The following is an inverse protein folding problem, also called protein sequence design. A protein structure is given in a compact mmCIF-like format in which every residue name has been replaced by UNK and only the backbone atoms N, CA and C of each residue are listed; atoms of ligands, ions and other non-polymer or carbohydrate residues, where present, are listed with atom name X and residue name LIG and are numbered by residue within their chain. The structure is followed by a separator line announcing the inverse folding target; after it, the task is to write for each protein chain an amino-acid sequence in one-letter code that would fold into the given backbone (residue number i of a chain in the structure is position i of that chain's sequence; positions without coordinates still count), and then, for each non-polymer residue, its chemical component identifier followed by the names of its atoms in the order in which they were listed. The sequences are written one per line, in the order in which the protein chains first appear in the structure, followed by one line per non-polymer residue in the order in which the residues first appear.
data_IF_582962703560
#
_entry.id   IF_582962703560
#
_cell.length_a   1.000
_cell.length_b   1.000
_cell.length_c   1.000
_cell.angle_alpha   90.00
_cell.angle_beta   90.00
_cell.angle_gamma   90.00
#
_symmetry.space_group_name_H-M   'P 1'
#
loop_
_entity.id
_entity.type
_entity.pdbx_description
1 polymer ?
#
# COMPACT_ATOMS: atom_id res chain seq x y z
N UNK A 1 21.36 45.69 -47.09
CA UNK A 1 20.45 44.72 -46.24
C UNK A 1 21.53 43.83 -45.02
N UNK A 2 21.08 43.95 -43.70
CA UNK A 2 21.42 43.26 -42.33
C UNK A 2 20.52 42.37 -42.05
N UNK A 3 20.85 41.14 -41.84
CA UNK A 3 20.65 39.85 -41.41
C UNK A 3 20.73 40.10 -40.29
N UNK A 4 19.81 40.06 -39.41
CA UNK A 4 20.46 39.48 -37.71
C UNK A 4 19.59 37.73 -37.69
N UNK A 5 20.77 36.86 -37.52
CA UNK A 5 20.10 35.91 -36.58
C UNK A 5 19.81 35.69 -35.24
N UNK A 6 18.77 35.70 -35.03
CA UNK A 6 18.63 35.07 -33.57
C UNK A 6 18.87 33.46 -33.58
N UNK A 7 19.49 33.23 -32.82
CA UNK A 7 19.58 31.45 -31.76
C UNK A 7 18.66 31.87 -30.93
N UNK A 8 17.63 31.40 -30.71
CA UNK A 8 16.83 31.26 -29.53
C UNK A 8 17.36 29.48 -28.84
N UNK A 9 17.99 29.66 -28.57
CA UNK A 9 17.94 27.91 -26.81
C UNK A 9 16.82 28.06 -26.56
N UNK A 10 16.22 26.62 -27.07
CA UNK A 10 14.98 26.58 -25.98
C UNK A 10 16.03 25.54 -25.21
N UNK A 11 16.65 25.95 -24.01
CA UNK A 11 16.60 24.60 -22.89
C UNK A 11 15.65 23.62 -22.46
N UNK A 12 15.83 22.83 -23.17
CA UNK A 12 14.60 21.65 -22.64
C UNK A 12 15.00 21.30 -21.07
N UNK A 13 14.45 21.50 -20.43
CA UNK A 13 14.46 20.86 -18.98
C UNK A 13 13.71 19.46 -18.93
N UNK A 14 14.25 18.01 -19.32
CA UNK A 14 13.24 17.08 -19.17
C UNK A 14 13.45 16.92 -17.68
N UNK A 15 12.26 17.23 -17.12
CA UNK A 15 11.94 16.43 -15.62
C UNK A 15 11.59 15.24 -16.44
N UNK A 16 12.54 14.49 -15.96
CA UNK A 16 12.56 12.92 -15.50
C UNK A 16 11.83 12.67 -14.25
N UNK A 17 10.09 12.43 -15.06
CA UNK A 17 9.60 11.91 -14.27
C UNK A 17 9.52 10.68 -14.25
N UNK A 18 10.51 10.08 -12.50
CA UNK A 18 10.62 8.73 -12.37
C UNK A 18 9.53 8.05 -12.27
N UNK A 19 8.46 7.46 -12.94
CA UNK A 19 7.47 6.83 -12.90
C UNK A 19 7.95 5.82 -11.42
N UNK A 20 7.88 5.90 -10.04
CA UNK A 20 8.32 4.84 -9.04
C UNK A 20 7.09 4.18 -9.10
N UNK A 21 8.12 2.80 -9.80
CA UNK A 21 6.95 1.90 -9.83
C UNK A 21 6.99 1.02 -8.62
N UNK A 22 5.77 1.52 -7.74
CA UNK A 22 5.05 0.63 -6.53
C UNK A 22 5.50 -0.80 -7.22
N UNK A 23 5.93 -1.72 -6.17
CA UNK A 23 6.26 -3.26 -6.02
C UNK A 23 4.99 -3.81 -4.59
N UNK A 24 4.60 -4.60 -5.14
CA UNK A 24 3.71 -5.30 -4.38
C UNK A 24 4.29 -6.51 -3.73
N UNK A 25 4.17 -6.61 -2.63
CA UNK A 25 5.28 -7.73 -1.86
C UNK A 25 4.11 -8.44 -1.01
N UNK A 26 4.59 -9.92 -0.39
CA UNK A 26 4.44 -10.87 0.33
C UNK A 26 5.18 -10.41 1.87
N UNK A 27 3.81 -10.12 3.03
CA UNK A 27 4.90 -9.81 4.41
C UNK A 27 4.28 -11.10 5.58
N UNK A 28 5.62 -10.90 5.72
CA UNK A 28 5.56 -12.70 6.30
C UNK A 28 5.91 -12.24 8.13
N UNK A 29 4.48 -12.43 8.72
CA UNK A 29 4.54 -11.78 10.21
C UNK A 29 5.22 -13.34 10.94
N UNK A 30 6.26 -13.04 12.23
CA UNK A 30 7.08 -14.08 13.09
C UNK A 30 6.72 -14.19 14.23
N UNK A 31 6.39 -14.84 14.70
CA UNK A 31 6.67 -14.51 16.05
C UNK A 31 7.91 -14.68 17.15
N UNK A 32 8.78 -13.68 17.74
CA UNK A 32 10.02 -13.28 18.14
C UNK A 32 10.92 -14.35 19.04
N UNK A 33 9.83 -15.55 19.91
CA UNK A 33 10.43 -16.21 20.74
C UNK A 33 9.99 -17.60 19.95
N UNK A 34 9.39 -18.07 18.99
CA UNK A 34 9.09 -19.48 18.54
C UNK A 34 9.89 -19.29 16.81
N UNK A 35 9.90 -18.20 16.80
CA UNK A 35 10.16 -18.32 14.54
C UNK A 35 8.86 -18.67 13.95
N UNK A 36 7.70 -18.65 14.62
CA UNK A 36 6.71 -19.53 13.94
C UNK A 36 6.37 -17.98 13.00
N UNK A 37 5.61 -18.68 12.11
CA UNK A 37 4.76 -17.89 11.16
C UNK A 37 3.26 -17.77 11.61
N UNK A 38 2.92 -16.67 12.03
CA UNK A 38 1.40 -16.15 12.64
C UNK A 38 0.50 -15.54 11.34
N UNK A 39 1.06 -13.96 10.71
CA UNK A 39 0.57 -13.60 10.34
C UNK A 39 1.41 -13.68 8.42
N UNK A 40 0.52 -13.72 7.53
CA UNK A 40 0.26 -13.28 6.14
C UNK A 40 -0.27 -12.24 5.63
N UNK A 41 0.32 -11.55 4.87
CA UNK A 41 -0.13 -10.32 4.02
C UNK A 41 0.82 -9.90 2.90
N UNK A 42 -0.03 -8.73 2.47
CA UNK A 42 0.17 -8.10 1.55
C UNK A 42 1.07 -6.89 1.49
N UNK A 43 1.99 -6.19 0.93
CA UNK A 43 2.31 -4.97 0.75
C UNK A 43 2.27 -3.83 -0.54
N UNK A 44 2.93 -3.13 -0.48
CA UNK A 44 3.48 -2.12 -1.18
C UNK A 44 4.54 -1.01 -1.10
N UNK A 45 5.85 -1.32 -1.70
CA UNK A 45 7.03 -0.64 -1.52
C UNK A 45 6.64 0.72 -1.78
N UNK A 46 6.66 1.89 -0.96
CA UNK A 46 6.84 2.79 -1.10
C UNK A 46 8.24 3.51 -1.05
N UNK A 47 9.08 3.08 -0.93
CA UNK A 47 10.71 3.20 -0.82
C UNK A 47 11.38 2.10 -0.46
N UNK A 48 12.69 1.84 -0.95
CA UNK A 48 13.60 1.15 -0.33
C UNK A 48 13.15 0.10 1.28
N UNK A 49 12.58 1.80 1.98
CA UNK A 49 13.06 1.41 3.65
C UNK A 49 11.59 1.27 3.74
N UNK A 50 10.16 1.60 3.27
CA UNK A 50 9.16 1.51 3.91
C UNK A 50 8.51 0.84 2.86
N UNK A 51 7.66 0.25 4.30
CA UNK A 51 6.14 -0.21 3.13
C UNK A 51 4.76 0.05 3.50
N UNK A 52 4.03 0.52 2.64
CA UNK A 52 2.33 0.32 3.41
C UNK A 52 1.74 -0.84 3.06
N UNK A 53 0.47 -1.35 4.31
CA UNK A 53 -0.15 -2.65 4.51
C UNK A 53 -1.18 -2.00 5.23
N UNK A 54 -2.19 -3.57 5.64
CA UNK A 54 -3.07 -2.97 6.63
C UNK A 54 -2.80 -2.83 7.73
N UNK A 55 -3.17 -2.40 8.63
CA UNK A 55 -2.71 -2.24 10.16
C UNK A 55 -3.58 -3.63 10.80
N UNK A 56 -4.05 -4.23 10.61
CA UNK A 56 -4.62 -5.65 10.71
C UNK A 56 -3.52 -6.23 10.53
N UNK A 57 -2.91 -6.44 9.30
CA UNK A 57 -2.14 -7.42 8.90
C UNK A 57 -0.73 -7.30 10.05
N UNK A 58 -0.65 -6.32 10.35
CA UNK A 58 0.71 -5.85 11.55
C UNK A 58 0.42 -6.04 12.98
N UNK A 59 -0.91 -6.39 13.40
CA UNK A 59 -1.44 -6.17 14.85
C UNK A 59 0.11 -6.11 16.08
N UNK A 60 0.85 -6.78 15.92
CA UNK A 60 1.73 -6.79 17.32
C UNK A 60 3.33 -6.29 17.05
N UNK A 61 3.56 -5.55 18.00
CA UNK A 61 4.97 -4.81 17.81
C UNK A 61 5.38 -5.68 18.39
N UNK A 62 5.39 -7.02 19.26
CA UNK A 62 6.59 -8.03 19.47
C UNK A 62 6.86 -8.95 18.60
N UNK A 63 6.21 -8.93 17.06
CA UNK A 63 6.19 -9.70 15.62
C UNK A 63 7.40 -9.17 15.20
N UNK A 64 8.42 -9.72 14.13
CA UNK A 64 9.35 -9.69 13.50
C UNK A 64 8.62 -9.75 12.08
N UNK A 65 8.51 -8.55 11.25
CA UNK A 65 7.91 -8.81 9.92
C UNK A 65 9.18 -9.24 8.93
N UNK A 66 8.98 -10.14 8.08
CA UNK A 66 9.93 -10.05 7.02
C UNK A 66 9.57 -10.34 5.80
N UNK A 67 10.19 -9.24 4.96
CA UNK A 67 9.92 -8.99 3.39
C UNK A 67 11.16 -9.11 2.61
N UNK A 68 11.08 -9.87 1.60
CA UNK A 68 11.99 -10.03 0.52
C UNK A 68 13.12 -10.81 1.61
N UNK A 69 13.11 -11.17 2.36
CA UNK A 69 14.44 -11.72 3.50
C UNK A 69 14.84 -10.63 3.99
N UNK A 70 13.87 -8.80 4.43
CA UNK A 70 14.90 -8.24 4.89
C UNK A 70 13.67 -7.98 6.30
N UNK A 71 13.92 -7.39 7.52
CA UNK A 71 13.41 -7.36 8.36
C UNK A 71 12.62 -5.89 8.72
N UNK A 72 11.69 -5.67 8.90
CA UNK A 72 11.10 -4.51 9.12
C UNK A 72 9.87 -4.44 10.61
N UNK A 73 9.63 -3.13 10.76
CA UNK A 73 9.14 -2.86 11.84
C UNK A 73 7.85 -1.67 11.74
N UNK A 74 6.86 -1.87 12.38
CA UNK A 74 5.69 -1.06 12.67
C UNK A 74 6.14 0.76 12.68
N UNK A 75 6.37 1.19 11.83
CA UNK A 75 6.69 2.66 12.29
C UNK A 75 6.02 3.63 12.23
N UNK A 76 4.45 3.40 11.60
CA UNK A 76 3.22 4.16 11.80
C UNK A 76 1.87 3.11 11.77
N UNK A 77 0.84 3.70 12.01
CA UNK A 77 -0.63 3.10 12.22
C UNK A 77 -1.68 4.16 12.06
N UNK A 78 -2.50 4.01 11.49
CA UNK A 78 -3.60 4.28 11.67
C UNK A 78 -4.70 3.26 11.49
N UNK A 79 -5.19 2.87 13.05
CA UNK A 79 -6.44 2.32 13.36
C UNK A 79 -7.75 2.58 12.27
N UNK A 80 -8.20 3.84 11.87
CA UNK A 80 -8.94 4.25 11.47
C UNK A 80 -9.77 3.94 9.74
N UNK A 81 -8.54 3.74 9.24
CA UNK A 81 -8.34 3.82 7.71
C UNK A 81 -7.94 2.43 7.62
N UNK A 82 -7.48 1.61 8.98
CA UNK A 82 -7.01 0.54 8.70
C UNK A 82 -5.32 0.51 7.72
N UNK A 83 -4.47 1.23 7.93
CA UNK A 83 -3.81 1.31 7.48
C UNK A 83 -2.16 1.25 8.51
N UNK A 84 -1.06 0.96 8.01
CA UNK A 84 0.64 1.11 8.96
C UNK A 84 1.85 0.98 7.39
N UNK A 85 2.52 1.87 8.21
CA UNK A 85 3.61 1.71 7.85
C UNK A 85 4.66 0.61 8.46
N UNK A 86 5.19 -0.56 7.76
CA UNK A 86 6.05 -0.84 8.13
C UNK A 86 7.73 -0.54 7.58
N UNK A 87 8.50 0.29 8.32
CA UNK A 87 10.09 0.55 8.49
C UNK A 87 11.82 -0.51 8.40
N UNK A 88 12.43 -0.27 7.75
CA UNK A 88 13.58 -0.88 8.24
C UNK A 88 13.68 -0.64 9.52
N UNK A 89 14.86 -1.62 10.34
CA UNK A 89 15.24 -0.90 11.74
C UNK A 89 16.42 0.43 11.82
N UNK A 90 17.45 0.32 10.34
CA UNK A 90 18.48 1.66 10.19
C UNK A 90 17.65 3.00 10.02
N UNK A 91 15.89 3.04 9.72
CA UNK A 91 15.36 4.13 8.77
C UNK A 91 14.04 4.20 9.81
N UNK A 92 14.08 4.27 11.18
CA UNK A 92 13.13 4.11 11.83
C UNK A 92 12.53 5.79 11.82
N UNK A 93 12.14 6.42 10.59
CA UNK A 93 11.58 7.53 10.15
C UNK A 93 9.98 7.20 11.16
N UNK A 94 10.01 8.21 12.41
CA UNK A 94 8.64 7.95 13.47
C UNK A 94 7.64 9.48 12.48
N UNK A 95 7.89 9.70 12.05
CA UNK A 95 7.02 10.67 10.83
C UNK A 95 6.59 10.19 9.33
N UNK A 96 6.61 8.97 8.72
CA UNK A 96 6.47 9.04 7.40
C UNK A 96 5.04 8.82 7.65
N UNK A 97 5.13 10.52 6.66
CA UNK A 97 3.74 10.87 6.21
C UNK A 97 3.21 9.68 5.22
N UNK A 98 1.65 9.53 5.60
CA UNK A 98 0.98 8.46 4.74
C UNK A 98 1.04 8.73 3.00
N UNK A 99 1.31 7.98 1.91
CA UNK A 99 1.25 8.09 0.19
C UNK A 99 -0.12 9.41 0.47
N UNK A 100 -0.19 10.37 -0.88
CA UNK A 100 -1.39 10.76 -1.00
C UNK A 100 -2.43 9.85 -1.96
N UNK A 101 -3.29 9.43 -1.64
CA UNK A 101 -4.35 8.48 -1.85
C UNK A 101 -5.19 9.12 -2.99
N UNK A 102 -5.41 8.68 -4.02
CA UNK A 102 -6.05 8.96 -5.20
C UNK A 102 -7.52 8.63 -4.83
N UNK A 103 -8.47 10.08 -5.04
CA UNK A 103 -9.94 9.98 -4.75
C UNK A 103 -9.89 9.25 -5.81
N UNK A 104 -11.61 8.10 -5.96
CA UNK A 104 -12.26 7.85 -7.14
C UNK A 104 -13.77 7.95 -6.91
N UNK A 105 -14.15 7.60 -8.04
CA UNK A 105 -15.63 7.53 -7.95
C UNK A 105 -16.31 6.63 -8.33
N UNK A 106 -17.45 6.26 -8.27
CA UNK A 106 -18.32 5.14 -7.76
C UNK A 106 -18.09 4.72 -9.71
N UNK A 107 -18.39 3.75 -9.95
CA UNK A 107 -17.78 2.84 -11.22
C UNK A 107 -16.32 2.92 -11.78
N UNK A 108 -15.53 4.09 -11.54
CA UNK A 108 -13.49 3.96 -11.82
C UNK A 108 -13.62 2.63 -12.07
N UNK A 109 -12.53 2.52 -13.22
CA UNK A 109 -11.84 1.35 -12.75
C UNK A 109 -10.86 1.41 -12.15
N UNK A 110 -10.38 0.09 -11.17
CA UNK A 110 -9.31 -0.28 -10.60
C UNK A 110 -8.61 -1.46 -10.13
N UNK A 111 -7.51 -1.57 -9.54
CA UNK A 111 -6.92 -2.98 -9.76
C UNK A 111 -6.05 -3.12 -8.71
N UNK A 112 -6.05 -4.29 -8.18
CA UNK A 112 -4.74 -4.93 -7.33
C UNK A 112 -4.30 -5.92 -7.62
N UNK A 113 -2.52 -5.59 -6.91
CA UNK A 113 -1.84 -7.13 -7.78
C UNK A 113 -1.74 -7.98 -6.00
N UNK A 114 -1.89 -9.46 -5.90
CA UNK A 114 -1.79 -10.28 -4.98
C UNK A 114 -1.12 -11.31 -5.02
N UNK A 115 -0.47 -11.32 -4.33
CA UNK A 115 0.96 -12.73 -4.37
C UNK A 115 -0.07 -14.31 -4.14
N UNK A 116 -0.42 -15.02 -5.16
CA UNK A 116 -1.25 -16.27 -4.96
C UNK A 116 -0.52 -17.51 -5.35
N UNK A 117 -0.22 -18.44 -4.99
CA UNK A 117 0.76 -19.45 -5.04
C UNK A 117 2.11 -19.04 -5.71
N UNK A 118 2.90 -18.29 -5.16
CA UNK A 118 4.36 -17.62 -5.48
C UNK A 118 4.27 -16.48 -6.53
N UNK A 119 3.12 -16.74 -7.11
CA UNK A 119 3.36 -15.34 -8.33
C UNK A 119 2.25 -14.19 -7.72
N UNK A 120 2.76 -12.59 -8.77
CA UNK A 120 1.79 -11.42 -8.62
C UNK A 120 0.85 -11.91 -9.55
N UNK A 121 -0.55 -11.66 -8.92
CA UNK A 121 -1.75 -12.47 -9.82
C UNK A 121 -2.01 -10.84 -9.81
N UNK A 122 -2.92 -9.87 -10.83
CA UNK A 122 -3.33 -9.18 -11.22
C UNK A 122 -4.67 -9.15 -11.27
N UNK A 123 -6.01 -8.31 -10.47
CA UNK A 123 -7.02 -8.03 -10.12
C UNK A 123 -7.81 -6.98 -10.25
N UNK A 124 -8.53 -6.96 -11.81
CA UNK A 124 -9.37 -5.76 -12.04
C UNK A 124 -10.77 -5.72 -11.50
N UNK A 125 -11.32 -4.57 -10.81
CA UNK A 125 -12.38 -4.25 -10.56
C UNK A 125 -12.93 -3.36 -10.74
N UNK A 126 -14.24 -2.69 -10.37
CA UNK A 126 -14.63 -0.88 -10.29
C UNK A 126 -14.93 -0.58 -8.40
N UNK A 127 -14.90 0.45 -8.38
CA UNK A 127 -15.54 1.08 -7.40
C UNK A 127 -17.05 0.88 -7.19
N UNK A 128 -17.22 0.68 -5.99
CA UNK A 128 -19.07 0.55 -5.79
C UNK A 128 -19.36 0.69 -4.82
N UNK A 129 -18.36 1.52 -4.03
CA UNK A 129 -18.67 2.86 -3.10
C UNK A 129 -17.28 3.75 -2.63
N UNK A 130 -17.09 5.16 -3.13
CA UNK A 130 -16.01 5.66 -3.06
C UNK A 130 -15.80 6.17 -1.12
N UNK A 131 -16.60 5.82 -0.21
CA UNK A 131 -16.51 6.83 1.08
C UNK A 131 -17.59 5.83 2.01
N UNK A 132 -17.61 4.42 1.77
CA UNK A 132 -18.31 3.49 2.23
C UNK A 132 -17.97 3.56 3.96
N UNK A 133 -18.40 2.68 4.65
CA UNK A 133 -18.36 2.55 6.06
C UNK A 133 -18.31 1.05 6.43
N UNK A 134 -17.40 0.24 7.07
CA UNK A 134 -17.61 -0.70 7.50
C UNK A 134 -17.39 -1.50 8.58
N UNK A 135 -17.90 -2.10 9.94
CA UNK A 135 -17.46 -2.52 11.11
C UNK A 135 -16.23 -3.64 10.42
N UNK A 136 -14.99 -3.40 11.53
CA UNK A 136 -13.99 -3.90 11.60
C UNK A 136 -13.69 -4.78 12.81
N UNK A 137 -12.60 -5.38 13.36
CA UNK A 137 -12.31 -5.51 14.68
C UNK A 137 -11.02 -4.72 14.92
N UNK A 138 -10.78 -4.37 15.89
CA UNK A 138 -8.67 -3.54 16.21
C UNK A 138 -8.53 -4.76 16.78
N UNK A 139 -7.21 -4.56 17.25
CA UNK A 139 -6.61 -5.21 17.65
C UNK A 139 -6.34 -6.12 18.86
N UNK A 140 -7.78 -5.50 19.80
CA UNK A 140 -8.04 -6.18 21.42
C UNK A 140 -9.15 -6.87 20.65
N UNK A 141 -9.77 -7.18 19.00
CA UNK A 141 -10.77 -7.95 18.98
C UNK A 141 -12.49 -7.02 19.17
N UNK A 142 -11.89 -5.54 19.38
CA UNK A 142 -13.43 -5.07 19.76
C UNK A 142 -13.74 -4.46 18.69
N UNK A 143 -15.30 -4.46 18.19
CA UNK A 143 -15.68 -3.67 17.17
C UNK A 143 -15.47 -2.85 16.82
N UNK A 144 -14.97 -1.85 15.65
CA UNK A 144 -14.91 -0.82 15.39
C UNK A 144 -15.56 -0.44 13.88
N UNK A 145 -15.74 1.11 14.15
CA UNK A 145 -16.19 1.41 12.16
C UNK A 145 -15.04 1.97 11.60
N UNK A 146 -14.67 1.73 10.74
CA UNK A 146 -13.82 1.90 9.84
C UNK A 146 -14.88 2.84 8.67
N UNK A 147 -14.15 3.96 8.51
CA UNK A 147 -15.22 4.92 7.51
C UNK A 147 -14.11 5.74 6.18
N UNK A 148 -14.60 5.86 5.25
CA UNK A 148 -13.66 6.00 4.39
C UNK A 148 -13.15 5.24 3.41
N UNK A 149 -13.55 4.16 3.43
CA UNK A 149 -13.53 2.53 2.67
C UNK A 149 -13.96 2.58 1.59
N UNK A 150 -13.32 2.51 0.58
CA UNK A 150 -13.58 1.91 -1.16
C UNK A 150 -13.95 0.37 -0.51
N UNK A 151 -15.07 0.87 -1.29
CA UNK A 151 -16.03 -0.40 -1.30
C UNK A 151 -15.83 -1.09 -2.92
N UNK A 152 -15.24 -2.08 -3.58
CA UNK A 152 -15.08 -2.58 -4.97
C UNK A 152 -16.03 -4.11 -4.92
N UNK A 153 -16.22 -4.43 -6.41
CA UNK A 153 -16.03 -5.79 -6.43
C UNK A 153 -15.27 -6.52 -7.00
N UNK A 154 -13.64 -6.03 -6.52
CA UNK A 154 -12.49 -7.24 -6.43
C UNK A 154 -12.70 -8.38 -5.84
N UNK A 155 -12.60 -10.12 -6.52
CA UNK A 155 -12.38 -11.07 -6.00
C UNK A 155 -11.17 -11.02 -5.13
N UNK A 156 -11.60 -10.85 -3.54
CA UNK A 156 -10.51 -11.26 -2.57
C UNK A 156 -10.49 -12.07 -1.74
N UNK A 157 -9.66 -12.75 -1.42
CA UNK A 157 -9.69 -14.18 -0.43
C UNK A 157 -8.94 -13.29 1.01
N UNK A 158 -8.81 -14.37 2.19
CA UNK A 158 -7.81 -13.84 3.37
C UNK A 158 -6.44 -14.66 2.61
N UNK A 159 -5.58 -13.47 3.48
CA UNK A 159 -4.33 -13.29 2.90
C UNK A 159 -4.02 -12.42 1.72
N UNK A 160 -4.58 -11.78 0.92
CA UNK A 160 -4.70 -10.56 -0.19
C UNK A 160 -4.68 -9.41 0.90
N UNK A 161 -5.15 -9.94 2.19
CA UNK A 161 -4.88 -7.88 3.16
C UNK A 161 -3.53 -7.19 3.05
N UNK A 162 -3.84 -5.45 3.01
CA UNK A 162 -2.48 -5.10 2.80
C UNK A 162 -2.21 -4.88 1.22
N UNK A 163 -2.49 -5.45 0.14
CA UNK A 163 -2.42 -5.48 -1.41
C UNK A 163 -2.98 -3.62 -1.73
N UNK A 164 -1.88 -3.14 -2.12
CA UNK A 164 -2.29 -2.11 -2.27
C UNK A 164 -3.77 -2.37 -3.69
N UNK A 165 -4.65 -0.92 -4.18
CA UNK A 165 -5.50 -0.96 -4.78
C UNK A 165 -4.57 0.15 -5.77
N UNK A 166 -4.56 0.12 -6.91
CA UNK A 166 -4.39 1.27 -8.13
C UNK A 166 -5.36 1.78 -9.13
N UNK A 167 -5.80 3.18 -9.41
CA UNK A 167 -5.98 3.44 -10.31
C UNK A 167 -5.14 2.51 -11.87
N UNK A 168 -6.04 2.74 -13.18
CA UNK A 168 -5.51 2.47 -14.20
C UNK A 168 -4.12 3.16 -14.57
N UNK A 169 -3.40 4.62 -13.98
CA UNK A 169 -2.43 5.08 -13.99
C UNK A 169 -1.43 4.23 -13.16
N UNK A 170 -1.71 3.40 -12.22
CA UNK A 170 -1.03 2.77 -11.21
C UNK A 170 -0.89 3.86 -9.87
N UNK A 171 -1.95 4.83 -9.66
CA UNK A 171 -1.78 6.01 -8.87
C UNK A 171 -1.93 4.97 -7.43
N UNK A 172 -2.41 4.77 -6.06
CA UNK A 172 -2.56 4.07 -4.58
C UNK A 172 -3.75 4.73 -4.32
N UNK A 173 -5.01 4.23 -4.32
CA UNK A 173 -6.23 4.43 -3.67
C UNK A 173 -6.51 4.39 -2.26
N UNK A 174 -6.17 2.67 -1.90
CA UNK A 174 -5.77 2.49 -0.71
C UNK A 174 -5.04 1.31 -0.44
N UNK A 175 -5.05 0.50 0.58
CA UNK A 175 -4.91 -1.26 1.03
C UNK A 175 -6.09 -2.08 0.55
N UNK A 176 -5.92 -3.01 0.75
CA UNK A 176 -7.27 -3.92 0.02
C UNK A 176 -7.03 -4.66 2.02
N UNK A 177 -8.71 -4.20 2.56
CA UNK A 177 -8.71 -5.12 3.52
C UNK A 177 -10.04 -6.03 3.45
N UNK A 178 -9.43 -7.34 3.78
CA UNK A 178 -10.26 -8.49 4.12
C UNK A 178 -10.73 -9.45 5.22
N UNK A 179 -12.07 -9.32 5.63
CA UNK A 179 -12.62 -9.41 6.74
C UNK A 179 -12.39 -11.43 7.50
#
# INVERSE_FOLDING_TARGET
MLKILLSISITLTLVSCTSHRYETVEIIGKETQTNQIIVRGMGVKLSTDQILTSAHVVRDDAMIYEIGGQIYQVSYRDSGGDRAILSTPSHPQKHTQMPQFQRVRLGDPIYTEVSRSGSIVHIAGKVLDPAGSVLGYDPLGRVVSLSGIVLTDIDLQPGDSGAPIFTTEREIVDVVHVR
#
